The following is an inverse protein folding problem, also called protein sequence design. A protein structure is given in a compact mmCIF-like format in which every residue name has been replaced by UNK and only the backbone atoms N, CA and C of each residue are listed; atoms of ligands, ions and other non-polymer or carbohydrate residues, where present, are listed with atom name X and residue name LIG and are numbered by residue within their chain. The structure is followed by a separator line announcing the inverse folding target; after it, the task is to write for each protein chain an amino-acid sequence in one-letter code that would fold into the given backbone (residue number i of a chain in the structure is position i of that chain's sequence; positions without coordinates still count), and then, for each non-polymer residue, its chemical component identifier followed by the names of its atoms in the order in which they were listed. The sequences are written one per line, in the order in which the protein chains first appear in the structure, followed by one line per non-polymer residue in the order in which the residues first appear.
data_IF_124527246266
#
_entry.id   IF_124527246266
#
_cell.length_a   1.000
_cell.length_b   1.000
_cell.length_c   1.000
_cell.angle_alpha   90.00
_cell.angle_beta   90.00
_cell.angle_gamma   90.00
#
_symmetry.space_group_name_H-M   'P 1'
#
loop_
_entity.id
_entity.type
_entity.pdbx_description
1 polymer ?
#
# COMPACT_ATOMS: atom_id res chain seq x y z
N UNK A 1 -8.45 -13.61 -6.49
CA UNK A 1 -9.49 -12.74 -7.28
C UNK A 1 -10.20 -12.06 -5.84
N UNK A 2 -11.70 -11.50 -6.57
CA UNK A 2 -12.07 -10.25 -5.90
C UNK A 2 -12.47 -10.46 -4.23
N UNK A 3 -12.70 -11.94 -3.98
CA UNK A 3 -12.74 -12.78 -2.62
C UNK A 3 -11.51 -12.67 -1.93
N UNK A 4 -10.39 -12.69 -2.32
CA UNK A 4 -8.91 -13.22 -1.45
C UNK A 4 -8.99 -12.28 -0.62
N UNK A 5 -9.48 -10.79 -0.66
CA UNK A 5 -9.07 -9.32 0.48
C UNK A 5 -10.30 -8.86 0.96
N UNK A 6 -11.29 -9.92 0.71
CA UNK A 6 -13.13 -9.67 0.81
C UNK A 6 -12.38 -9.20 2.79
N UNK A 7 -13.19 -8.50 3.11
CA UNK A 7 -13.33 -7.73 4.86
C UNK A 7 -12.27 -7.23 4.74
N UNK A 8 -11.09 -7.47 4.20
CA UNK A 8 -9.52 -6.98 4.84
C UNK A 8 -9.65 -5.30 4.83
N UNK A 9 -9.16 -4.77 5.91
CA UNK A 9 -8.64 -3.50 5.64
C UNK A 9 -7.61 -2.88 4.36
N UNK A 10 -7.31 -1.75 3.51
CA UNK A 10 -6.28 -1.57 2.68
C UNK A 10 -5.37 -0.69 3.19
N UNK A 11 -4.28 -0.52 3.09
CA UNK A 11 -2.94 0.39 3.42
C UNK A 11 -3.41 1.12 1.83
N UNK A 12 -2.69 1.76 2.06
CA UNK A 12 -2.66 2.73 0.54
C UNK A 12 -0.99 3.55 0.97
N UNK A 13 0.07 3.41 0.33
CA UNK A 13 1.09 5.08 0.46
C UNK A 13 1.92 5.06 -1.29
N UNK A 14 1.93 6.32 -1.40
CA UNK A 14 2.61 6.80 -2.91
C UNK A 14 3.80 7.37 -2.48
N UNK A 15 5.10 6.87 -3.25
CA UNK A 15 6.06 7.58 -2.86
C UNK A 15 6.79 8.15 -4.31
N UNK A 16 7.69 9.45 -4.23
CA UNK A 16 8.26 9.68 -5.35
C UNK A 16 9.48 8.58 -5.86
N UNK A 17 10.16 7.56 -5.02
CA UNK A 17 10.82 7.16 -5.72
C UNK A 17 10.18 5.47 -5.63
N UNK A 18 10.57 4.77 -6.65
CA UNK A 18 9.76 3.42 -6.91
C UNK A 18 11.07 2.50 -5.70
N UNK A 19 12.31 2.91 -6.12
CA UNK A 19 12.86 2.21 -5.35
C UNK A 19 12.85 2.24 -3.51
N UNK A 20 12.59 3.61 -3.47
CA UNK A 20 12.10 3.53 -2.09
C UNK A 20 10.45 3.01 -1.56
N UNK A 21 10.02 2.81 -2.42
CA UNK A 21 8.60 2.38 -2.05
C UNK A 21 8.91 0.59 -1.93
N UNK A 22 9.92 -0.16 -2.82
CA UNK A 22 10.46 -1.39 -2.44
C UNK A 22 10.89 -1.28 -0.44
N UNK A 23 12.08 -0.63 -0.21
CA UNK A 23 12.29 -0.45 0.88
C UNK A 23 11.40 -0.60 2.26
N UNK A 24 10.12 0.60 1.85
CA UNK A 24 9.22 0.43 2.27
C UNK A 24 8.25 -0.32 2.83
N UNK A 25 7.90 -0.62 1.55
CA UNK A 25 6.97 -2.54 1.65
C UNK A 25 7.62 -3.63 2.64
N UNK A 26 9.02 -3.62 2.29
CA UNK A 26 9.73 -4.54 3.08
C UNK A 26 9.69 -4.62 4.52
N UNK A 27 9.99 -3.14 4.64
CA UNK A 27 9.81 -2.86 6.35
C UNK A 27 8.50 -3.08 6.70
N UNK A 28 7.65 -2.98 5.89
CA UNK A 28 5.74 -2.98 6.04
C UNK A 28 5.60 -4.46 6.50
N UNK A 29 6.12 -5.25 5.70
CA UNK A 29 6.22 -6.78 5.44
C UNK A 29 6.48 -7.32 6.76
N UNK A 30 7.69 -6.69 7.08
CA UNK A 30 8.23 -7.35 8.40
C UNK A 30 7.87 -6.83 9.72
N UNK A 31 7.08 -5.55 9.61
CA UNK A 31 6.14 -5.50 10.99
C UNK A 31 5.18 -5.60 11.25
N UNK A 32 4.77 -6.24 10.40
CA UNK A 32 3.28 -7.17 10.55
C UNK A 32 2.74 -7.72 9.64
N UNK A 33 1.74 -8.32 9.60
CA UNK A 33 1.14 -9.82 8.97
C UNK A 33 0.38 -9.07 8.08
N UNK A 34 0.97 -8.44 6.69
CA UNK A 34 0.23 -7.88 6.16
C UNK A 34 0.51 -8.46 4.51
N UNK A 35 -0.33 -8.49 3.50
CA UNK A 35 0.51 -8.60 1.67
C UNK A 35 0.00 -7.66 1.23
N UNK A 36 1.20 -7.98 0.09
CA UNK A 36 1.13 -6.51 -0.59
C UNK A 36 0.27 -7.35 -1.67
N UNK A 37 -1.13 -6.29 -2.36
CA UNK A 37 -1.57 -6.54 -3.09
C UNK A 37 -1.12 -6.22 -4.58
N UNK A 38 -0.36 -5.05 -4.65
CA UNK A 38 0.42 -4.40 -5.98
C UNK A 38 1.21 -3.32 -5.50
N UNK A 39 1.82 -3.17 -6.41
CA UNK A 39 2.90 -2.03 -6.63
C UNK A 39 2.74 -1.46 -8.26
N UNK A 40 2.05 -0.01 -8.20
CA UNK A 40 2.06 0.65 -9.67
C UNK A 40 2.63 2.13 -10.00
N UNK A 41 3.49 1.45 -10.53
CA UNK A 41 4.34 2.74 -11.20
C UNK A 41 3.53 4.46 -11.57
N UNK A 42 4.02 5.27 -10.86
CA UNK A 42 3.21 6.44 -11.00
C UNK A 42 4.26 6.55 -12.16
N UNK A 43 2.71 7.26 -13.30
CA UNK A 43 3.14 7.66 -14.60
C UNK A 43 3.67 8.82 -14.93
N UNK A 44 3.52 9.81 -13.66
CA UNK A 44 3.81 11.30 -13.73
C UNK A 44 5.12 11.34 -13.63
N UNK A 45 5.62 10.13 -12.84
CA UNK A 45 7.32 10.80 -12.45
C UNK A 45 7.49 9.13 -12.01
N UNK A 46 8.83 9.35 -10.93
CA UNK A 46 9.56 8.05 -10.93
C UNK A 46 9.09 7.16 -9.50
N UNK A 47 7.63 7.57 -9.12
CA UNK A 47 7.63 7.19 -7.98
C UNK A 47 6.75 5.96 -8.17
N UNK A 48 5.71 5.32 -6.99
CA UNK A 48 5.19 4.27 -7.02
C UNK A 48 3.78 4.40 -6.63
N UNK A 49 2.69 3.58 -6.05
CA UNK A 49 2.26 3.92 -5.50
C UNK A 49 1.61 1.94 -4.69
N UNK A 50 2.20 1.69 -3.58
CA UNK A 50 2.16 0.48 -2.90
C UNK A 50 0.56 0.02 -2.06
N UNK A 51 -0.40 -1.20 -2.73
CA UNK A 51 -1.46 -1.16 -1.35
C UNK A 51 -1.11 -2.61 -1.10
N UNK A 52 -1.21 -2.58 0.46
CA UNK A 52 -1.35 -3.63 1.09
C UNK A 52 -2.37 -3.94 1.96
N UNK A 53 -2.59 -5.21 2.14
CA UNK A 53 -4.06 -5.64 2.99
C UNK A 53 -3.77 -6.52 4.15
N UNK A 54 -4.58 -6.37 4.89
CA UNK A 54 -4.46 -7.13 6.45
C UNK A 54 -5.41 -6.55 7.17
N UNK A 55 -5.61 -7.49 8.21
CA UNK A 55 -6.87 -6.37 9.38
C UNK A 55 -5.99 -5.19 9.63
N UNK A 56 -6.98 -4.40 10.38
CA UNK A 56 -6.95 -2.81 10.45
C UNK A 56 -5.76 -2.84 11.30
N UNK A 57 -5.71 -3.54 12.63
CA UNK A 57 -3.84 -3.56 13.20
C UNK A 57 -2.54 -3.64 12.61
N UNK A 58 -2.73 -4.29 11.64
CA UNK A 58 -1.95 -4.91 10.73
C UNK A 58 -1.18 -4.01 10.24
N UNK A 59 -2.75 -3.31 9.11
CA UNK A 59 -2.17 -2.24 8.36
C UNK A 59 -1.74 -0.99 8.89
N UNK A 60 -2.41 -0.15 10.38
CA UNK A 60 -1.60 0.53 10.99
C UNK A 60 -0.60 0.25 11.54
N UNK A 61 -0.02 -0.70 12.10
CA UNK A 61 1.58 -1.23 12.08
C UNK A 61 2.48 -0.82 10.96
N UNK A 62 2.06 -1.71 10.07
CA UNK A 62 2.62 -1.95 8.94
C UNK A 62 2.98 -0.66 8.24
N UNK A 63 1.63 0.10 8.17
CA UNK A 63 2.04 1.58 7.39
C UNK A 63 3.42 2.58 8.64
N UNK A 64 3.03 2.24 9.59
CA UNK A 64 3.61 3.43 10.01
C UNK A 64 5.38 2.96 10.27
N UNK A 65 5.36 1.46 10.05
CA UNK A 65 6.68 0.96 9.66
C UNK A 65 7.12 1.48 8.28
N UNK A 66 6.44 1.39 7.01
CA UNK A 66 6.90 1.88 5.89
C UNK A 66 6.65 3.77 5.83
N UNK A 67 5.99 4.09 6.30
CA UNK A 67 6.53 5.82 6.66
C UNK A 67 7.57 6.13 6.90
N UNK A 68 8.18 5.57 8.44
CA UNK A 68 9.37 6.16 8.89
C UNK A 68 10.17 5.52 8.12
N UNK A 69 10.38 4.36 7.71
CA UNK A 69 11.33 3.98 6.74
C UNK A 69 11.42 4.77 5.40
N UNK A 70 10.46 4.99 4.93
CA UNK A 70 10.29 6.17 3.62
C UNK A 70 11.18 7.50 3.76
N UNK A 71 11.03 8.48 5.16
CA UNK A 71 10.92 9.21 5.36
C UNK A 71 12.16 9.78 4.55
N UNK A 72 13.60 9.28 5.37
CA UNK A 72 14.65 9.61 5.14
C UNK A 72 15.28 9.20 3.55
N UNK A 73 14.00 8.66 3.13
CA UNK A 73 14.64 8.15 1.30
C UNK A 73 14.09 8.96 0.85
N UNK A 74 13.14 9.05 0.55
CA UNK A 74 11.68 9.83 -0.89
C UNK A 74 10.64 10.80 -0.08
N UNK A 75 10.50 11.77 -0.74
CA UNK A 75 8.96 12.08 -0.54
C UNK A 75 8.04 11.77 -0.41
N UNK A 76 7.40 11.38 0.87
CA UNK A 76 6.10 10.73 0.84
C UNK A 76 4.73 11.95 0.04
N UNK A 77 4.15 11.10 -0.75
CA UNK A 77 3.36 11.88 -1.71
C UNK A 77 2.10 12.11 -1.32
N UNK A 78 1.59 10.54 -0.38
CA UNK A 78 0.52 10.33 0.29
C UNK A 78 0.21 9.17 0.43
N UNK A 79 -0.63 8.95 1.97
CA UNK A 79 -1.53 7.72 1.64
C UNK A 79 -2.30 7.41 2.84
N UNK A 80 -2.77 6.26 2.83
CA UNK A 80 -4.07 6.18 3.65
C UNK A 80 -4.51 4.81 3.66
N UNK A 81 -5.49 4.70 5.00
CA UNK A 81 -5.90 3.57 5.41
C UNK A 81 -7.44 3.18 5.44
N UNK A 82 -8.15 2.59 4.73
CA UNK A 82 -9.61 2.01 4.49
C UNK A 82 -9.90 0.60 5.14
N UNK A 83 -10.38 1.19 6.18
CA UNK A 83 -11.10 -0.51 7.47
C UNK A 83 -11.53 -1.17 6.57
N UNK A 84 -12.58 -0.78 6.08
CA UNK A 84 -13.66 -2.17 5.46
C UNK A 84 -13.87 -1.39 3.59
N UNK A 85 -13.07 -1.57 2.65
CA UNK A 85 -13.38 -1.15 1.45
C UNK A 85 -14.83 -1.57 0.84
N UNK A 86 -15.66 -0.69 0.49
CA UNK A 86 -16.59 -1.11 -0.12
C UNK A 86 -16.86 -1.85 -1.82
N UNK A 87 -18.24 -2.67 -2.11
CA UNK A 87 -17.36 -3.09 -3.01
C UNK A 87 -16.95 -2.04 -4.51
N UNK A 88 -17.65 -1.18 -4.52
CA UNK A 88 -17.50 -0.12 -5.59
C UNK A 88 -15.81 0.52 -5.22
N UNK A 89 -15.17 0.35 -4.26
CA UNK A 89 -13.55 0.85 -4.17
C UNK A 89 -12.81 -0.30 -4.38
N UNK A 90 -13.12 -1.84 -3.93
CA UNK A 90 -12.90 -2.80 -4.22
C UNK A 90 -12.30 -3.16 -5.30
N UNK A 91 -13.60 -2.75 -6.57
CA UNK A 91 -13.94 -2.51 -8.04
C UNK A 91 -12.87 -1.74 -8.71
N UNK A 92 -12.67 -0.53 -8.40
CA UNK A 92 -11.88 0.32 -8.39
C UNK A 92 -10.38 0.13 -8.04
N UNK A 93 -10.04 -0.46 -7.41
CA UNK A 93 -8.77 -1.04 -6.63
C UNK A 93 -8.57 -1.82 -7.93
N UNK A 94 -9.02 -2.97 -7.60
CA UNK A 94 -8.85 -4.68 -8.87
C UNK A 94 -8.56 -3.57 -10.45
N UNK A 95 -9.05 -2.49 -10.70
CA UNK A 95 -8.99 -2.03 -12.15
C UNK A 95 -7.43 -1.37 -12.33
N UNK A 96 -6.99 -0.65 -10.87
CA UNK A 96 -5.73 0.14 -11.29
C UNK A 96 -4.46 -1.47 -11.48
N UNK A 97 -4.50 -2.12 -10.41
CA UNK A 97 -4.21 -3.43 -10.30
C UNK A 97 -3.48 -4.68 -11.33
N UNK A 98 -4.64 -4.41 -12.35
CA UNK A 98 -4.35 -5.22 -13.20
C UNK A 98 -3.75 -4.31 -14.41
N UNK A 99 -2.92 -3.45 -14.51
CA UNK A 99 -3.03 -2.92 -15.85
C UNK A 99 -1.33 -3.30 -16.46
#
# INVERSE_FOLDING_TARGET
MSEEYKGMAIGVFELESECACFVALDAAAKAADVKIQGVERNRLSAGACVKMRGTVSNVNAAMEAALRTAEPLSKIVSHTIIAAPSEEAETAIRMTINK
#
